data_IF_348024255237
#
_entry.id   IF_348024255237
#
_cell.length_a   1.000
_cell.length_b   1.000
_cell.length_c   1.000
_cell.angle_alpha   90.00
_cell.angle_beta   90.00
_cell.angle_gamma   90.00
#
_symmetry.space_group_name_H-M   'P 1'
#
loop_
_entity.id
_entity.type
_entity.pdbx_description
1 polymer ?
#
# COMPACT_ATOMS: atom_id res chain seq x y z
N UNK A 1 -3.84 9.14 36.96
CA UNK A 1 -3.41 7.73 36.26
C UNK A 1 -4.07 7.98 34.75
N UNK A 2 -5.27 8.06 34.26
CA UNK A 2 -5.43 8.35 32.62
C UNK A 2 -4.18 9.50 31.90
N UNK A 3 -4.32 10.83 32.76
CA UNK A 3 -3.73 11.89 31.82
C UNK A 3 -2.10 11.67 31.80
N UNK A 4 -1.27 11.06 32.81
CA UNK A 4 -0.33 10.69 32.46
C UNK A 4 0.20 9.55 31.28
N UNK A 5 -0.42 8.76 31.21
CA UNK A 5 -0.64 7.95 30.24
C UNK A 5 -0.45 7.97 28.80
N UNK A 6 -1.50 8.93 28.56
CA UNK A 6 -1.75 9.40 27.41
C UNK A 6 -0.26 10.71 26.90
N UNK A 7 0.09 11.19 28.14
CA UNK A 7 1.52 11.91 27.66
C UNK A 7 2.69 10.83 27.82
N UNK A 8 2.90 9.73 28.20
CA UNK A 8 3.66 9.38 28.02
C UNK A 8 3.78 8.49 26.61
N UNK A 9 2.31 8.45 26.02
CA UNK A 9 2.65 7.62 24.48
C UNK A 9 3.13 9.09 23.66
N UNK A 10 2.37 9.86 24.00
CA UNK A 10 2.56 11.11 23.06
C UNK A 10 3.80 11.72 22.63
N UNK A 11 4.82 11.00 24.36
CA UNK A 11 6.36 11.22 23.95
C UNK A 11 7.20 10.50 23.61
N UNK A 12 6.75 9.03 23.80
CA UNK A 12 6.88 7.53 22.95
C UNK A 12 6.73 7.62 21.56
N UNK A 13 5.83 8.60 21.36
CA UNK A 13 5.67 8.77 19.54
C UNK A 13 6.49 9.76 19.10
N UNK A 14 6.30 10.94 19.48
CA UNK A 14 6.83 11.88 19.40
C UNK A 14 8.81 11.41 19.20
N UNK A 15 9.52 11.17 20.36
CA UNK A 15 10.52 10.54 20.25
C UNK A 15 10.99 8.91 19.03
N UNK A 16 9.91 8.27 18.49
CA UNK A 16 9.74 7.60 17.75
C UNK A 16 9.96 8.10 16.18
N UNK A 17 9.10 9.04 16.32
CA UNK A 17 9.08 9.70 15.05
C UNK A 17 10.37 10.85 14.48
N UNK A 18 10.98 11.40 15.53
CA UNK A 18 11.97 12.04 15.64
C UNK A 18 13.34 11.31 15.32
N UNK A 19 13.36 9.77 15.86
CA UNK A 19 14.28 9.23 15.83
C UNK A 19 14.06 8.45 14.15
N UNK A 20 13.18 8.88 13.10
CA UNK A 20 12.80 7.98 12.02
C UNK A 20 13.26 9.00 11.00
N UNK A 21 13.75 7.93 9.48
CA UNK A 21 14.55 8.85 8.98
C UNK A 21 14.33 10.05 7.74
N UNK A 22 14.82 10.85 7.37
CA UNK A 22 14.17 11.63 6.39
C UNK A 22 13.32 11.27 5.38
N UNK A 23 14.24 10.24 4.89
CA UNK A 23 13.15 9.37 3.55
C UNK A 23 11.68 8.92 4.16
N UNK A 24 11.77 8.40 5.34
CA UNK A 24 10.63 7.51 5.99
C UNK A 24 9.12 9.15 6.12
N UNK A 25 10.03 10.35 6.44
CA UNK A 25 9.27 11.37 6.57
C UNK A 25 9.27 11.91 5.75
N UNK A 26 9.24 12.04 4.69
CA UNK A 26 9.03 12.42 3.17
C UNK A 26 7.96 11.54 2.58
N UNK A 27 7.61 10.63 2.48
CA UNK A 27 7.04 9.40 2.49
C UNK A 27 5.63 9.56 2.92
N UNK A 28 5.53 9.95 4.50
CA UNK A 28 4.57 9.75 5.22
C UNK A 28 4.36 11.50 5.16
N UNK A 29 4.59 12.28 4.40
CA UNK A 29 4.28 13.92 4.36
C UNK A 29 3.90 13.89 2.81
N UNK A 30 4.47 13.05 1.89
CA UNK A 30 3.47 12.88 0.75
C UNK A 30 2.05 12.05 0.92
N UNK A 31 1.60 11.01 1.64
CA UNK A 31 0.54 10.40 1.67
C UNK A 31 -0.42 11.42 2.75
N UNK A 32 -0.14 12.12 3.69
CA UNK A 32 -0.92 13.24 4.53
C UNK A 32 -1.48 14.10 3.11
N UNK A 33 -0.56 14.92 2.56
CA UNK A 33 -0.57 16.01 1.20
C UNK A 33 -1.15 15.04 -0.19
N UNK A 34 -1.40 13.58 -0.49
CA UNK A 34 -1.80 13.10 -1.13
C UNK A 34 -3.37 12.94 -1.07
N UNK A 35 -3.67 12.23 0.71
CA UNK A 35 -4.93 12.68 0.96
C UNK A 35 -5.68 14.19 1.37
N UNK A 36 -4.61 14.91 1.54
CA UNK A 36 -5.75 16.50 1.46
C UNK A 36 -5.74 16.81 0.00
N UNK A 37 -5.29 16.47 -1.49
CA UNK A 37 -5.29 16.26 -2.41
C UNK A 37 -6.32 15.43 -2.93
N UNK A 38 -6.65 14.32 -2.71
CA UNK A 38 -7.96 13.28 -2.86
C UNK A 38 -9.52 14.54 -2.65
N UNK A 39 -9.44 14.97 -1.80
CA UNK A 39 -10.58 15.82 -1.73
C UNK A 39 -11.28 16.60 -3.42
N UNK A 40 -10.31 17.09 -3.73
CA UNK A 40 -10.20 17.70 -5.13
C UNK A 40 -10.76 16.61 -6.36
N UNK A 41 -11.48 16.36 -7.19
CA UNK A 41 -11.79 15.32 -7.97
C UNK A 41 -10.50 15.23 -9.23
N UNK A 42 -10.15 16.43 -9.83
CA UNK A 42 -9.17 17.17 -10.86
C UNK A 42 -7.99 16.44 -10.32
N UNK A 43 -7.22 16.66 -9.17
CA UNK A 43 -6.20 15.90 -8.19
C UNK A 43 -6.26 14.67 -8.60
N UNK A 44 -7.52 13.91 -7.87
CA UNK A 44 -7.38 12.52 -8.37
C UNK A 44 -7.75 12.12 -9.67
N UNK A 45 -7.85 12.62 -10.41
CA UNK A 45 -7.61 11.97 -11.94
C UNK A 45 -6.49 12.38 -12.52
N UNK A 46 -5.55 13.24 -12.10
CA UNK A 46 -4.38 13.96 -12.43
C UNK A 46 -2.94 12.96 -12.16
N UNK A 47 -3.31 12.05 -10.85
CA UNK A 47 -2.40 11.77 -9.73
C UNK A 47 -2.76 10.05 -9.59
N UNK A 48 -4.15 9.60 -9.70
CA UNK A 48 -4.13 8.21 -9.76
C UNK A 48 -4.30 7.26 -11.37
N UNK A 49 -4.01 6.45 -10.89
CA UNK A 49 -4.15 5.85 -12.42
C UNK A 49 -5.01 5.80 -12.80
N UNK A 50 -5.78 6.53 -14.26
CA UNK A 50 -7.31 6.31 -14.74
C UNK A 50 -6.50 5.16 -16.40
N UNK A 51 -6.91 4.04 -16.21
CA UNK A 51 -6.39 3.01 -17.06
C UNK A 51 -6.67 3.47 -19.07
N UNK A 52 -7.87 3.81 -18.92
CA UNK A 52 -8.07 4.77 -20.26
C UNK A 52 -7.25 5.90 -21.19
N UNK A 53 -6.54 6.63 -19.53
CA UNK A 53 -5.54 8.03 -20.25
C UNK A 53 -4.38 7.40 -19.64
N UNK A 54 -3.85 6.28 -20.10
CA UNK A 54 -2.62 5.72 -19.55
C UNK A 54 -2.08 6.07 -21.34
N UNK A 55 -3.19 5.13 -21.82
CA UNK A 55 -2.94 5.08 -23.44
C UNK A 55 -3.00 6.18 -24.16
N UNK A 56 -2.97 6.30 -25.80
CA UNK A 56 -3.17 7.59 -26.72
C UNK A 56 -4.59 8.07 -26.44
N UNK A 57 -4.70 9.04 -26.86
CA UNK A 57 -3.89 10.00 -26.55
C UNK A 57 -3.76 11.42 -25.36
N UNK A 58 -3.66 10.66 -24.45
CA UNK A 58 -3.28 11.41 -23.34
C UNK A 58 -1.77 11.15 -22.80
N UNK A 59 -1.67 9.77 -22.64
CA UNK A 59 -0.14 9.21 -22.55
C UNK A 59 0.33 9.64 -20.65
N UNK A 60 -0.81 9.73 -20.23
CA UNK A 60 -0.59 10.15 -18.66
C UNK A 60 0.60 9.13 -17.89
N UNK A 61 1.33 8.35 -18.41
CA UNK A 61 2.49 7.24 -17.86
C UNK A 61 2.90 7.98 -16.19
N UNK A 62 2.78 9.24 -15.93
CA UNK A 62 3.40 9.20 -14.85
C UNK A 62 2.55 9.27 -13.26
N UNK A 63 1.23 8.23 -13.81
CA UNK A 63 0.25 7.97 -12.81
C UNK A 63 0.80 6.58 -11.98
N UNK A 64 1.66 6.01 -12.73
CA UNK A 64 2.18 4.66 -12.37
C UNK A 64 3.47 5.04 -11.50
N UNK A 65 3.72 6.19 -11.08
CA UNK A 65 4.49 6.84 -10.20
C UNK A 65 3.69 7.53 -8.81
N UNK A 66 2.69 8.14 -9.28
CA UNK A 66 2.02 8.59 -8.52
C UNK A 66 0.94 8.45 -7.57
N UNK A 67 0.59 7.06 -8.13
CA UNK A 67 -0.83 6.85 -7.58
C UNK A 67 -0.47 5.88 -6.45
N UNK A 68 0.66 5.64 -5.67
CA UNK A 68 0.79 5.33 -4.34
C UNK A 68 0.63 6.55 -3.45
N UNK A 69 0.79 7.61 -3.79
CA UNK A 69 0.12 8.68 -2.84
C UNK A 69 -0.80 9.36 -3.04
N UNK A 70 -1.82 8.77 -3.46
CA UNK A 70 -3.38 9.52 -3.46
C UNK A 70 -3.84 8.39 -3.06
N UNK A 71 -4.39 8.58 -1.76
CA UNK A 71 -5.38 7.86 -0.83
C UNK A 71 -6.67 8.65 -0.80
N UNK A 72 -8.40 7.79 -0.37
CA UNK A 72 -9.15 8.23 -0.67
C UNK A 72 -9.91 8.34 0.48
N UNK A 73 -9.32 7.66 1.45
CA UNK A 73 -10.06 7.46 2.77
C UNK A 73 -8.79 7.29 3.79
N UNK A 74 -9.35 8.51 4.89
CA UNK A 74 -8.49 8.73 5.86
C UNK A 74 -7.48 7.26 6.72
N UNK A 75 -8.66 6.22 6.86
CA UNK A 75 -7.85 4.89 7.76
C UNK A 75 -7.09 4.52 6.72
N UNK A 76 -6.93 4.28 5.32
CA UNK A 76 -6.07 3.76 4.69
C UNK A 76 -5.09 4.52 5.04
N UNK A 77 -4.84 5.88 4.70
CA UNK A 77 -3.61 6.69 4.96
C UNK A 77 -2.78 6.83 6.16
N UNK A 78 -4.13 6.36 7.34
CA UNK A 78 -3.53 6.29 8.47
C UNK A 78 -2.58 4.80 8.95
N UNK A 79 -2.80 3.73 8.03
CA UNK A 79 -2.44 2.26 8.13
C UNK A 79 -1.35 2.44 6.66
N UNK A 80 -1.28 3.07 5.75
CA UNK A 80 -0.38 3.60 5.01
C UNK A 80 1.18 4.08 5.84
N UNK A 81 0.79 4.63 6.37
CA UNK A 81 1.68 6.16 7.28
C UNK A 81 2.15 4.94 8.03
N UNK A 82 1.65 3.98 8.92
CA UNK A 82 1.87 2.93 9.94
C UNK A 82 3.01 2.50 9.58
N UNK A 83 2.80 1.72 8.18
CA UNK A 83 3.04 0.61 6.88
C UNK A 83 4.65 1.32 7.10
N UNK A 84 4.46 2.44 6.39
CA UNK A 84 5.91 3.55 5.65
C UNK A 84 6.78 3.32 6.60
N UNK A 85 6.05 3.51 8.37
CA UNK A 85 7.04 4.02 9.46
C UNK A 85 7.68 2.61 10.06
N UNK A 86 6.96 1.49 9.67
CA UNK A 86 7.03 0.00 10.55
C UNK A 86 8.25 0.12 9.66
N UNK A 87 7.99 0.01 8.22
CA UNK A 87 9.06 -0.55 7.06
C UNK A 87 10.11 -0.07 7.49
N UNK A 88 10.30 1.36 7.22
CA UNK A 88 11.45 2.39 7.70
C UNK A 88 12.47 2.06 8.49
N UNK A 89 11.72 1.38 9.96
CA UNK A 89 12.23 1.20 10.90
C UNK A 89 12.60 -0.37 11.09
N UNK A 90 12.09 -1.14 10.53
CA UNK A 90 12.63 -2.20 10.73
C UNK A 90 13.37 -2.80 9.78
N UNK A 91 13.32 -2.55 8.57
CA UNK A 91 13.86 -2.33 7.10
C UNK A 91 15.05 -1.66 6.86
N UNK A 92 14.65 -0.14 7.04
CA UNK A 92 16.22 0.47 6.99
C UNK A 92 17.65 0.23 7.18
N UNK A 93 17.69 -0.44 8.55
CA UNK A 93 19.21 -0.69 9.41
C UNK A 93 19.60 -1.49 8.51
N UNK A 94 18.81 -2.46 8.03
CA UNK A 94 19.34 -4.14 7.26
C UNK A 94 19.57 -4.01 6.17
N UNK A 95 19.06 -2.72 5.14
CA UNK A 95 19.06 -2.99 3.75
C UNK A 95 20.12 -1.77 3.14
N UNK A 96 19.67 -0.43 4.42
CA UNK A 96 20.09 0.88 3.98
C UNK A 96 19.33 1.73 3.17
N UNK A 97 19.04 3.03 3.38
CA UNK A 97 18.02 3.41 2.65
C UNK A 97 18.31 3.53 1.59
N UNK A 98 18.84 3.23 0.24
CA UNK A 98 19.21 3.35 -1.17
C UNK A 98 18.45 1.93 -1.54
N UNK A 99 18.48 1.00 -0.84
CA UNK A 99 17.75 -0.50 -1.11
C UNK A 99 16.18 -0.07 -0.15
N UNK A 100 15.96 0.85 0.44
CA UNK A 100 14.62 1.17 1.11
C UNK A 100 13.94 1.57 -0.38
N UNK A 101 14.16 2.59 -0.95
CA UNK A 101 13.88 3.08 -1.77
C UNK A 101 13.44 2.43 -3.27
N UNK A 102 14.72 1.70 -3.67
CA UNK A 102 13.95 0.68 -4.84
C UNK A 102 13.49 -0.15 -4.29
N UNK A 103 13.30 -1.18 -3.68
CA UNK A 103 12.33 -1.96 -3.23
C UNK A 103 11.07 -1.02 -3.25
N UNK A 104 10.77 -0.30 -2.73
CA UNK A 104 9.22 0.63 -2.86
C UNK A 104 9.15 1.33 -4.34
N UNK A 105 9.90 1.30 -5.15
CA UNK A 105 9.83 1.67 -6.77
C UNK A 105 9.46 0.47 -6.81
N UNK A 106 10.44 -0.75 -6.68
CA UNK A 106 9.96 -1.95 -7.77
C UNK A 106 8.87 -2.84 -7.51
N UNK A 107 8.57 -2.16 -6.20
CA UNK A 107 6.85 -2.87 -5.96
C UNK A 107 5.74 -1.79 -6.58
N UNK A 108 5.67 -1.03 -6.37
CA UNK A 108 4.61 0.53 -6.69
C UNK A 108 4.44 0.26 -8.10
N UNK A 109 5.55 0.17 -9.06
CA UNK A 109 5.45 1.23 -10.33
C UNK A 109 4.92 0.10 -11.15
N UNK A 110 5.70 -1.37 -11.39
CA UNK A 110 4.92 -2.56 -11.87
C UNK A 110 3.72 -2.99 -11.57
N UNK A 111 3.63 -2.84 -9.96
CA UNK A 111 1.74 -2.85 -9.59
C UNK A 111 0.99 -2.14 -10.43
N UNK A 112 0.72 -0.85 -10.02
CA UNK A 112 0.26 0.17 -11.38
C UNK A 112 0.41 0.00 -12.31
N UNK A 113 1.21 -1.11 -13.17
CA UNK A 113 1.20 -1.18 -14.84
C UNK A 113 0.43 -2.52 -15.01
N UNK A 114 0.69 -4.31 -13.86
CA UNK A 114 -0.08 -4.76 -13.63
C UNK A 114 -1.43 -4.73 -13.35
N UNK A 115 -2.08 -4.04 -12.46
CA UNK A 115 -3.09 -3.41 -12.29
C UNK A 115 -3.85 -2.90 -13.43
N UNK A 116 -3.01 -1.96 -14.08
CA UNK A 116 -3.92 -1.24 -15.16
C UNK A 116 -4.00 -2.58 -16.62
N UNK A 117 -3.29 -3.18 -16.81
CA UNK A 117 -3.50 -4.96 -17.46
C UNK A 117 -4.47 -5.66 -17.18
N UNK A 118 -4.72 -5.75 -16.27
CA UNK A 118 -6.04 -5.96 -15.32
C UNK A 118 -7.35 -5.86 -15.55
N UNK A 119 -7.08 -4.27 -15.37
CA UNK A 119 -8.71 -3.64 -15.79
C UNK A 119 -8.83 -3.71 -17.30
N UNK A 120 -7.75 -3.23 -18.16
CA UNK A 120 -8.02 -3.52 -19.74
C UNK A 120 -8.70 -5.32 -20.36
N UNK A 121 -7.82 -6.77 -19.12
CA UNK A 121 -8.54 -7.50 -19.50
C UNK A 121 -10.02 -7.01 -18.74
N UNK A 122 -10.33 -7.03 -18.23
CA UNK A 122 -12.09 -6.72 -17.45
C UNK A 122 -12.71 -6.06 -18.63
N UNK A 123 -12.31 -4.80 -19.52
CA UNK A 123 -12.88 -4.32 -20.22
C UNK A 123 -13.22 -5.42 -21.20
N UNK A 124 -11.73 -6.01 -22.02
CA UNK A 124 -12.44 -7.00 -23.27
C UNK A 124 -13.09 -8.08 -22.61
N UNK A 125 -13.21 -8.28 -21.13
CA UNK A 125 -14.17 -9.78 -20.55
C UNK A 125 -15.73 -9.00 -20.74
N UNK A 126 -15.73 -7.79 -20.38
CA UNK A 126 -17.24 -7.38 -19.57
C UNK A 126 -17.87 -6.23 -21.03
N UNK A 127 -17.15 -5.44 -21.40
CA UNK A 127 -17.54 -4.43 -22.42
C UNK A 127 -17.90 -3.58 -21.82
N UNK A 128 -17.43 -3.10 -20.41
CA UNK A 128 -17.86 -2.01 -19.30
C UNK A 128 -16.99 -0.83 -19.53
N UNK A 129 -16.81 0.18 -19.66
CA UNK A 129 -16.13 1.33 -19.94
C UNK A 129 -15.83 1.86 -18.71
N UNK A 130 -16.52 1.96 -17.60
CA UNK A 130 -16.53 1.77 -16.46
C UNK A 130 -14.84 1.47 -15.92
N UNK A 131 -14.50 0.27 -16.31
CA UNK A 131 -12.99 -0.47 -15.74
C UNK A 131 -12.30 0.51 -16.75
N UNK A 132 -11.95 1.39 -17.44
CA UNK A 132 -10.93 2.39 -18.07
C UNK A 132 -11.06 3.68 -17.92
N UNK A 133 -12.50 4.53 -17.35
CA UNK A 133 -12.22 5.72 -16.93
C UNK A 133 -12.84 6.15 -15.37
N UNK A 134 -13.70 4.88 -15.00
CA UNK A 134 -14.81 5.81 -14.19
C UNK A 134 -13.96 5.26 -12.39
N UNK A 135 -12.93 3.96 -12.20
CA UNK A 135 -12.65 3.13 -11.36
C UNK A 135 -11.37 3.83 -11.08
N UNK A 136 -10.46 4.81 -10.80
CA UNK A 136 -9.12 5.36 -10.70
C UNK A 136 -9.13 3.91 -10.03
N UNK A 137 -7.15 4.23 -10.23
CA UNK A 137 -6.32 3.16 -9.18
C UNK A 137 -5.32 3.98 -8.59
N UNK A 138 -5.59 3.61 -7.04
CA UNK A 138 -4.37 4.32 -6.02
C UNK A 138 -4.22 3.97 -4.58
N UNK A 139 -3.30 4.43 -3.81
CA UNK A 139 -3.11 3.70 -2.14
C UNK A 139 -1.81 3.03 -2.58
N UNK A 140 -1.76 2.54 -0.79
CA UNK A 140 0.30 1.85 -1.24
C UNK A 140 -0.85 0.21 -0.99
N UNK A 141 -1.94 -0.20 -1.50
CA UNK A 141 -1.94 -1.44 -1.07
C UNK A 141 -1.36 -2.57 -1.39
N UNK A 142 -0.39 -1.87 -2.64
CA UNK A 142 0.69 -3.26 -2.89
C UNK A 142 1.85 -3.26 -2.23
N UNK A 143 2.27 -1.86 -1.57
CA UNK A 143 3.17 -1.93 -0.37
C UNK A 143 3.28 -2.71 0.28
N UNK A 144 1.43 -2.26 1.02
CA UNK A 144 1.22 -3.03 1.96
C UNK A 144 1.55 -4.56 1.92
N UNK A 145 1.13 -5.25 0.72
CA UNK A 145 1.13 -7.03 0.12
C UNK A 145 2.84 -7.21 0.27
N UNK A 146 3.41 -6.23 -0.20
CA UNK A 146 5.21 -6.61 -0.72
C UNK A 146 5.79 -6.84 1.12
N UNK A 147 5.34 -5.42 1.74
CA UNK A 147 5.70 -5.50 2.96
C UNK A 147 5.77 -6.99 4.15
N UNK A 148 4.14 -7.38 3.72
CA UNK A 148 3.80 -8.53 4.29
C UNK A 148 4.89 -9.72 3.92
N UNK A 149 5.39 -9.99 2.74
CA UNK A 149 6.16 -10.82 2.42
C UNK A 149 7.77 -10.61 3.39
N UNK A 150 8.39 -9.09 3.26
CA UNK A 150 9.28 -9.25 3.72
C UNK A 150 9.42 -9.33 5.32
N UNK A 151 8.03 -8.88 5.87
CA UNK A 151 8.51 -9.67 7.49
C UNK A 151 8.43 -10.74 7.39
N UNK A 152 7.43 -11.98 6.61
CA UNK A 152 7.40 -12.80 6.56
C UNK A 152 8.76 -13.57 6.26
N UNK A 153 10.09 -13.10 5.41
CA UNK A 153 11.41 -13.52 5.33
C UNK A 153 11.99 -13.27 6.56
N UNK A 154 12.07 -12.38 7.07
CA UNK A 154 12.81 -11.91 8.22
C UNK A 154 12.78 -12.44 9.29
N UNK A 155 11.35 -12.77 9.69
CA UNK A 155 11.04 -13.37 11.07
C UNK A 155 9.62 -14.64 10.86
N UNK A 156 10.08 -15.78 10.22
CA UNK A 156 8.94 -16.35 9.40
C UNK A 156 8.45 -17.26 11.07
N UNK A 157 9.05 -17.15 12.38
CA UNK A 157 8.99 -18.25 13.32
C UNK A 157 8.22 -17.45 14.45
N UNK A 158 8.11 -15.92 14.28
CA UNK A 158 7.18 -15.02 15.06
C UNK A 158 5.83 -15.77 15.31
N UNK A 159 5.20 -16.31 16.06
CA UNK A 159 4.02 -16.28 16.49
C UNK A 159 3.43 -15.05 17.11
N UNK A 160 2.26 -14.81 16.10
CA UNK A 160 1.44 -13.69 16.56
C UNK A 160 0.68 -13.81 17.30
N UNK A 161 -0.11 -14.86 17.02
CA UNK A 161 -1.95 -15.65 18.08
C UNK A 161 -1.58 -16.79 18.10
N UNK A 162 -2.05 -17.36 19.56
CA UNK A 162 -2.37 -18.74 19.36
C UNK A 162 -3.44 -18.84 20.06
N UNK A 163 -4.25 -19.40 19.39
CA UNK A 163 -5.97 -19.62 19.71
C UNK A 163 -6.09 -21.27 20.03
N UNK A 164 -6.89 -21.60 20.43
CA UNK A 164 -7.22 -22.98 21.14
C UNK A 164 -6.52 -24.17 19.87
N UNK A 165 -7.10 -23.80 18.85
CA UNK A 165 -7.07 -24.42 17.55
C UNK A 165 -5.87 -24.31 16.81
N UNK A 166 -5.36 -23.31 16.88
CA UNK A 166 -4.76 -22.90 15.71
C UNK A 166 -3.20 -21.97 16.57
N UNK A 167 -2.08 -21.76 15.71
CA UNK A 167 -1.30 -21.14 15.90
C UNK A 167 -0.88 -20.45 15.25
N UNK A 168 -1.28 -18.84 14.93
CA UNK A 168 -0.79 -18.21 13.79
C UNK A 168 0.83 -17.52 14.18
N UNK A 169 1.65 -17.93 12.87
CA UNK A 169 2.27 -17.52 12.29
C UNK A 169 2.92 -16.14 11.58
N UNK A 170 3.76 -16.24 11.41
CA UNK A 170 4.25 -14.97 10.52
C UNK A 170 4.69 -15.11 8.92
N UNK A 171 4.68 -16.72 8.87
CA UNK A 171 4.64 -17.11 7.66
C UNK A 171 3.31 -17.56 6.74
N UNK A 172 2.05 -17.41 7.58
CA UNK A 172 0.86 -17.13 7.20
C UNK A 172 0.44 -16.30 6.69
N UNK A 173 0.91 -15.03 7.16
CA UNK A 173 0.43 -13.72 7.31
C UNK A 173 0.26 -13.31 5.75
N UNK A 174 0.86 -13.16 4.65
CA UNK A 174 0.88 -12.91 3.39
C UNK A 174 -0.73 -13.62 2.85
N UNK A 175 -0.87 -15.05 3.09
CA UNK A 175 -2.15 -15.58 2.43
C UNK A 175 -3.10 -14.88 3.71
N UNK A 176 -3.34 -15.09 4.83
CA UNK A 176 -4.35 -14.66 5.54
C UNK A 176 -5.02 -13.25 5.05
N UNK A 177 -3.94 -12.36 4.62
CA UNK A 177 -4.02 -10.81 4.31
C UNK A 177 -5.09 -11.05 2.61
N UNK A 178 -4.61 -11.66 1.80
CA UNK A 178 -5.42 -12.09 0.70
C UNK A 178 -6.42 -12.84 1.07
N UNK A 179 -6.99 -13.48 1.90
CA UNK A 179 -8.17 -14.29 1.99
C UNK A 179 -8.97 -13.14 2.82
N UNK A 180 -8.46 -11.93 3.35
CA UNK A 180 -9.62 -11.37 4.13
C UNK A 180 -9.69 -10.15 3.18
N UNK A 181 -8.38 -9.45 2.24
CA UNK A 181 -8.76 -8.61 1.04
C UNK A 181 -10.07 -8.93 0.20
N UNK A 182 -10.16 -10.70 -0.42
CA UNK A 182 -10.90 -10.91 -0.84
C UNK A 182 -12.42 -11.04 -0.23
N UNK A 183 -12.88 -11.31 1.25
CA UNK A 183 -13.59 -11.06 2.25
C UNK A 183 -14.23 -9.54 2.23
N UNK A 184 -13.22 -8.92 2.41
CA UNK A 184 -13.73 -7.05 2.32
C UNK A 184 -13.78 -6.76 0.89
N UNK A 185 -13.83 -7.36 -0.25
CA UNK A 185 -14.06 -7.10 -1.27
C UNK A 185 -15.56 -7.54 -1.58
N UNK A 186 -15.72 -8.55 -0.83
CA UNK A 186 -17.11 -9.25 -1.15
C UNK A 186 -18.14 -8.60 -0.56
N UNK A 187 -17.92 -8.20 0.92
CA UNK A 187 -18.68 -7.37 1.43
C UNK A 187 -18.49 -6.01 1.13
N UNK A 188 -18.33 -5.30 0.36
CA UNK A 188 -17.61 -3.93 -0.56
C UNK A 188 -17.34 -3.03 0.73
N UNK A 189 -16.24 -3.79 1.49
CA UNK A 189 -15.79 -2.87 2.20
C UNK A 189 -14.07 -2.11 1.64
N UNK A 190 -14.15 -2.79 0.43
CA UNK A 190 -12.90 -2.96 -0.32
C UNK A 190 -12.96 -2.59 -1.77
N UNK A 191 -12.52 -1.61 -2.60
CA UNK A 191 -12.64 -1.83 -3.92
C UNK A 191 -11.98 -2.38 -4.41
N UNK A 192 -12.17 -3.46 -5.69
CA UNK A 192 -11.34 -4.18 -6.46
C UNK A 192 -10.10 -3.95 -6.43
N UNK A 193 -9.43 -3.05 -7.35
CA UNK A 193 -8.25 -2.45 -7.00
C UNK A 193 -7.50 -2.78 -6.06
N UNK A 194 -7.63 -2.62 -4.82
CA UNK A 194 -7.34 -3.13 -3.45
C UNK A 194 -6.80 -4.22 -3.51
N UNK A 195 -7.81 -5.17 -3.93
CA UNK A 195 -7.53 -6.90 -4.27
C UNK A 195 -6.51 -7.27 -4.82
N UNK A 196 -6.73 -6.42 -6.05
CA UNK A 196 -5.41 -6.87 -7.30
C UNK A 196 -4.46 -6.36 -6.43
N UNK A 197 -3.92 -4.89 -6.55
CA UNK A 197 -2.84 -4.27 -5.41
C UNK A 197 -2.29 -4.94 -4.72
N UNK A 198 -2.60 -5.53 -3.88
CA UNK A 198 -2.40 -6.24 -2.68
C UNK A 198 -2.14 -7.46 -3.49
N UNK A 199 -2.41 -8.21 -3.71
CA UNK A 199 -2.17 -9.32 -4.53
C UNK A 199 -1.08 -9.80 -5.04
N UNK A 200 -0.48 -8.44 -6.16
CA UNK A 200 0.64 -8.36 -7.27
C UNK A 200 1.73 -7.91 -6.52
N UNK A 201 1.50 -7.02 -5.43
CA UNK A 201 2.27 -6.78 -4.30
C UNK A 201 3.17 -7.52 -3.51
N UNK A 202 2.31 -8.58 -3.45
CA UNK A 202 2.95 -9.63 -2.82
C UNK A 202 3.36 -10.60 -3.84
N UNK A 203 3.34 -10.91 -4.79
CA UNK A 203 4.02 -11.78 -6.07
C UNK A 203 5.03 -10.59 -6.69
N UNK A 204 5.24 -9.36 -6.81
CA UNK A 204 6.41 -8.54 -7.06
C UNK A 204 7.16 -8.80 -6.04
N UNK A 205 6.91 -8.63 -4.97
CA UNK A 205 7.79 -8.65 -4.15
C UNK A 205 8.46 -9.55 -3.54
N UNK A 206 7.89 -11.38 -3.99
CA UNK A 206 8.37 -12.77 -3.60
C UNK A 206 9.09 -12.73 -5.38
N UNK A 207 9.15 -11.97 -6.13
CA UNK A 207 10.06 -12.21 -7.47
C UNK A 207 11.29 -11.52 -6.97
N UNK A 208 11.39 -10.38 -6.47
CA UNK A 208 12.56 -9.14 -6.16
C UNK A 208 12.97 -9.96 -4.91
N UNK A 209 12.78 -10.55 -4.41
CA UNK A 209 13.36 -10.87 -2.53
C UNK A 209 13.89 -12.82 -2.80
#
# INVERSE_FOLDING_TARGET
>A
MKQTFVQDIGQQLQSAVLSSGLTTKLICLFCIIGYALSFSPQYVQVLAVIPGRVMPPNFWIWTFLTHSFIELHIWHTIIDIIVVFLYSKMIEPLWGTNELLRFYFIVTIPNAIVATCIYFIFYGLTFHEEYLFERPIYGLAAFLGAFSVVIKQLMPDTVLATTPLFKLKQDQVPLLMVVLSVILWFLRAVPVHFLIMFSSGILISWIYL
#
